data_IF_335741416445
#
_entry.id   IF_335741416445
#
_cell.length_a   1.000
_cell.length_b   1.000
_cell.length_c   1.000
_cell.angle_alpha   90.00
_cell.angle_beta   90.00
_cell.angle_gamma   90.00
#
_symmetry.space_group_name_H-M   'P 1'
#
loop_
_entity.id
_entity.type
_entity.pdbx_description
1 polymer ?
#
# COMPACT_ATOMS: atom_id res chain seq x y z
N UNK A 1 19.94 -14.68 8.34
CA UNK A 1 18.81 -13.36 8.28
C UNK A 1 18.53 -13.52 6.63
N UNK A 2 16.95 -14.08 6.29
CA UNK A 2 16.48 -14.33 4.98
C UNK A 2 16.00 -13.05 4.77
N UNK A 3 16.32 -12.17 4.03
CA UNK A 3 16.45 -10.84 3.49
C UNK A 3 15.10 -10.83 2.59
N UNK A 4 14.30 -11.34 2.08
CA UNK A 4 13.42 -12.32 0.95
C UNK A 4 12.23 -12.03 1.11
N UNK A 5 11.67 -11.05 1.74
CA UNK A 5 10.32 -10.65 1.57
C UNK A 5 10.24 -9.01 1.29
N UNK A 6 11.11 -8.23 1.33
CA UNK A 6 10.76 -7.33 0.52
C UNK A 6 10.66 -7.12 -0.70
N UNK A 7 9.66 -7.38 -1.33
CA UNK A 7 9.15 -7.31 -2.75
C UNK A 7 7.40 -7.06 -3.22
N UNK A 8 6.67 -6.24 -1.93
CA UNK A 8 5.64 -6.62 -1.86
C UNK A 8 5.30 -4.75 -2.20
N UNK A 9 4.05 -4.84 -3.16
CA UNK A 9 3.64 -3.06 -2.64
C UNK A 9 2.16 -3.34 -2.22
N UNK A 10 1.62 -2.06 -1.46
CA UNK A 10 -0.17 -2.16 -1.56
C UNK A 10 -0.64 -1.21 -2.89
N UNK A 11 -2.04 -2.07 -3.51
CA UNK A 11 -2.62 -1.71 -4.66
C UNK A 11 -3.83 -0.94 -4.30
N UNK A 12 -4.30 0.05 -4.30
CA UNK A 12 -5.93 0.34 -4.27
C UNK A 12 -6.44 0.89 -5.23
N UNK A 13 -7.56 0.46 -6.00
CA UNK A 13 -8.67 0.37 -7.08
C UNK A 13 -9.74 1.12 -6.32
N UNK A 14 -10.21 1.78 -7.09
CA UNK A 14 -11.72 2.81 -6.43
C UNK A 14 -12.74 1.75 -7.38
N UNK A 15 -13.73 1.31 -6.58
CA UNK A 15 -14.92 0.16 -6.60
C UNK A 15 -15.83 1.06 -7.61
N UNK A 16 -16.18 2.34 -7.14
CA UNK A 16 -16.94 3.08 -8.26
C UNK A 16 -16.72 3.51 -9.63
N UNK A 17 -15.77 3.86 -9.78
CA UNK A 17 -14.62 4.23 -11.10
C UNK A 17 -14.58 2.86 -12.45
N UNK A 18 -14.61 1.89 -11.54
CA UNK A 18 -14.28 0.27 -12.55
C UNK A 18 -13.05 0.53 -12.43
N UNK A 19 -12.45 -0.03 -14.19
CA UNK A 19 -11.07 -0.05 -14.59
C UNK A 19 -10.98 1.16 -15.45
N UNK A 20 -11.42 2.18 -15.07
CA UNK A 20 -11.28 3.77 -15.75
C UNK A 20 -10.17 4.30 -15.40
N UNK A 21 -10.11 4.10 -13.94
CA UNK A 21 -8.74 5.02 -12.70
C UNK A 21 -7.27 4.27 -13.04
N UNK A 22 -6.55 4.68 -13.13
CA UNK A 22 -5.36 3.79 -13.01
C UNK A 22 -5.24 3.74 -10.94
N UNK A 23 -4.94 2.70 -10.86
CA UNK A 23 -4.44 1.96 -9.37
C UNK A 23 -3.54 3.08 -8.24
N UNK A 24 -4.12 3.16 -7.54
CA UNK A 24 -3.05 4.31 -6.93
C UNK A 24 -2.19 2.88 -5.50
N UNK A 25 -0.47 3.16 -5.69
CA UNK A 25 -0.10 2.43 -4.34
C UNK A 25 0.29 3.32 -3.33
N UNK A 26 0.40 2.14 -1.93
CA UNK A 26 1.03 2.88 -0.89
C UNK A 26 2.44 3.02 -0.98
N UNK A 27 2.89 4.85 -0.42
CA UNK A 27 3.76 5.03 0.13
C UNK A 27 3.90 5.10 1.43
N UNK A 28 4.62 3.97 2.12
CA UNK A 28 4.69 4.23 3.71
C UNK A 28 5.34 5.53 4.18
N UNK A 29 4.02 6.23 5.70
CA UNK A 29 5.54 7.18 6.20
C UNK A 29 5.88 6.77 7.13
N UNK A 30 7.22 7.37 7.38
CA UNK A 30 7.65 7.11 9.06
C UNK A 30 8.15 8.21 9.32
N UNK A 31 8.13 8.34 10.77
CA UNK A 31 8.68 9.03 11.63
C UNK A 31 9.99 9.12 10.93
N UNK A 32 11.15 10.11 11.53
CA UNK A 32 12.66 10.87 11.89
C UNK A 32 12.86 9.70 12.39
N UNK A 33 12.06 8.79 13.54
CA UNK A 33 12.78 7.81 14.30
C UNK A 33 12.64 6.39 12.98
N UNK A 34 11.74 6.23 12.31
CA UNK A 34 11.83 5.20 11.46
C UNK A 34 10.27 4.68 11.88
N UNK A 35 9.59 5.08 13.02
CA UNK A 35 8.29 4.41 13.57
C UNK A 35 7.64 4.53 12.39
N UNK A 36 6.62 3.50 11.87
CA UNK A 36 4.82 3.60 10.89
C UNK A 36 4.22 4.29 11.72
N UNK A 37 3.59 5.90 10.51
CA UNK A 37 2.78 6.97 10.76
C UNK A 37 1.76 6.48 10.26
N UNK A 38 1.79 5.63 9.09
CA UNK A 38 0.94 5.60 8.35
C UNK A 38 1.08 5.42 6.45
N UNK A 39 0.16 5.14 5.74
CA UNK A 39 0.55 5.32 4.77
C UNK A 39 -0.74 6.52 3.37
N UNK A 40 0.47 6.86 2.64
CA UNK A 40 -0.21 7.70 1.58
C UNK A 40 -0.65 7.01 0.32
N UNK A 41 -1.49 6.81 -0.54
CA UNK A 41 -2.03 6.53 -2.26
C UNK A 41 -1.59 7.16 -3.30
N UNK A 42 0.04 7.33 -4.29
CA UNK A 42 -0.07 7.87 -5.00
C UNK A 42 -0.19 6.99 -6.08
N UNK A 43 -0.73 7.52 -7.39
CA UNK A 43 -0.17 7.11 -8.92
C UNK A 43 0.71 6.66 -9.18
N UNK A 44 2.01 6.74 -8.95
CA UNK A 44 3.47 6.46 -9.49
C UNK A 44 3.91 4.75 -8.59
N UNK A 45 3.80 4.22 -9.32
CA UNK A 45 4.11 3.07 -8.85
C UNK A 45 5.58 3.45 -8.47
N UNK A 46 6.62 3.65 -9.06
CA UNK A 46 8.15 3.59 -9.05
C UNK A 46 8.20 4.34 -7.41
N UNK A 47 7.53 5.46 -6.95
CA UNK A 47 7.83 6.44 -5.57
C UNK A 47 6.82 5.28 -4.74
N UNK A 48 6.46 4.07 -5.20
CA UNK A 48 5.81 3.17 -3.95
C UNK A 48 6.43 2.85 -2.80
N UNK A 49 6.40 2.44 -1.82
CA UNK A 49 7.17 1.86 -0.77
C UNK A 49 7.28 0.63 -1.15
N UNK A 50 8.63 0.06 -1.89
CA UNK A 50 8.47 -1.56 -1.76
C UNK A 50 8.93 -2.57 -0.29
N UNK A 51 8.13 -3.27 0.23
CA UNK A 51 7.43 -3.55 1.78
C UNK A 51 7.90 -4.91 1.55
N UNK A 52 7.67 -5.38 3.06
CA UNK A 52 7.87 -7.09 3.48
C UNK A 52 5.72 -7.07 3.69
N UNK A 53 5.88 -8.62 3.69
CA UNK A 53 4.72 -8.74 4.21
C UNK A 53 3.93 -8.19 4.86
N UNK A 54 4.65 -8.44 5.96
CA UNK A 54 4.13 -8.12 7.62
C UNK A 54 3.76 -6.38 7.28
N UNK A 55 4.48 -5.66 6.47
CA UNK A 55 4.63 -4.17 6.61
C UNK A 55 3.28 -4.13 5.59
N UNK A 56 3.21 -4.64 4.22
CA UNK A 56 2.18 -4.72 3.55
C UNK A 56 0.61 -4.97 3.99
N UNK A 57 0.69 -5.90 5.38
CA UNK A 57 -0.61 -6.01 6.00
C UNK A 57 -0.63 -4.67 6.72
N UNK A 58 0.28 -4.66 7.93
CA UNK A 58 -0.15 -3.08 8.17
C UNK A 58 -0.58 -1.83 7.87
N UNK A 59 0.03 -1.74 6.36
CA UNK A 59 -0.84 -0.91 5.60
C UNK A 59 -1.70 -1.12 5.10
N UNK A 60 -2.24 -2.02 5.09
CA UNK A 60 -3.51 -2.85 4.62
C UNK A 60 -4.57 -2.68 5.97
N UNK A 61 -4.70 -2.99 7.33
CA UNK A 61 -4.62 -2.47 8.00
C UNK A 61 -5.32 -1.32 8.30
N UNK A 62 -4.25 -0.09 8.30
CA UNK A 62 -4.10 1.38 7.82
C UNK A 62 -5.38 1.98 7.45
N UNK A 63 -5.12 1.53 5.93
CA UNK A 63 -5.95 1.82 4.93
C UNK A 63 -7.44 1.70 4.84
N UNK A 64 -7.65 0.51 5.69
CA UNK A 64 -9.24 -0.13 5.76
C UNK A 64 -9.74 0.73 7.66
N UNK A 65 -8.91 0.83 8.18
CA UNK A 65 -9.51 2.16 9.52
C UNK A 65 -9.78 3.06 9.33
N UNK A 66 -8.57 3.79 8.44
CA UNK A 66 -8.35 5.52 8.40
C UNK A 66 -9.11 6.14 7.53
N UNK A 67 -9.35 5.58 6.42
CA UNK A 67 -10.23 6.06 5.05
C UNK A 67 -11.99 5.90 5.27
N UNK A 68 -12.59 6.84 5.79
CA UNK A 68 -14.18 7.17 5.48
C UNK A 68 -14.29 6.42 4.29
N UNK A 69 -13.98 6.44 3.59
CA UNK A 69 -14.07 6.04 2.17
C UNK A 69 -13.22 4.63 1.86
N UNK A 70 -13.03 4.19 2.85
CA UNK A 70 -12.49 2.59 2.57
C UNK A 70 -13.08 1.83 1.74
N UNK A 71 -14.34 2.24 2.15
CA UNK A 71 -15.48 0.95 1.67
C UNK A 71 -15.30 1.13 -0.16
N UNK A 72 -15.19 2.26 -0.08
CA UNK A 72 -14.94 2.72 -2.16
C UNK A 72 -13.93 2.43 -2.42
N UNK A 73 -12.72 1.30 -2.08
CA UNK A 73 -11.61 0.79 -2.63
C UNK A 73 -11.45 -0.70 -2.31
N UNK A 74 -11.36 -1.35 -3.26
CA UNK A 74 -10.70 -2.57 -3.87
C UNK A 74 -9.22 -2.08 -2.71
N UNK A 75 -8.18 -2.91 -2.15
CA UNK A 75 -7.08 -2.60 -1.72
C UNK A 75 -6.10 -4.01 -1.58
N UNK A 76 -5.26 -4.63 -2.66
CA UNK A 76 -4.59 -5.79 -2.21
C UNK A 76 -3.08 -5.70 -2.16
N UNK A 77 -2.32 -6.59 -1.88
CA UNK A 77 -1.03 -6.68 -1.50
C UNK A 77 -0.69 -7.50 -3.47
N UNK A 78 0.68 -6.49 -3.82
CA UNK A 78 0.60 -7.15 -5.36
C UNK A 78 2.71 -7.74 -4.71
N UNK A 79 2.88 -8.79 -5.43
CA UNK A 79 4.09 -8.81 -5.38
C UNK A 79 4.47 -8.41 -6.93
N UNK A 80 6.24 -7.57 -6.62
CA UNK A 80 6.93 -7.13 -7.17
C UNK A 80 8.07 -7.58 -7.94
N UNK A 81 8.45 -9.06 -7.46
CA UNK A 81 9.78 -9.37 -7.68
C UNK A 81 9.79 -11.17 -7.51
N UNK A 82 10.32 -11.60 -8.29
CA UNK A 82 10.63 -13.35 -8.12
C UNK A 82 11.96 -13.48 -7.50
#
# INVERSE_FOLDING_TARGET
MDNIDQRYLVQQNKISDGEKKPPVFARVMRSKEGVFEGVSFIKNKEKATVMTMAEAEEAIAWATKKKSGAKDYVTKIICVGQ
#
